data_IF_435591978023
#
_entry.id   IF_435591978023
#
_cell.length_a   1.000
_cell.length_b   1.000
_cell.length_c   1.000
_cell.angle_alpha   90.00
_cell.angle_beta   90.00
_cell.angle_gamma   90.00
#
_symmetry.space_group_name_H-M   'P 1'
#
loop_
_entity.id
_entity.type
_entity.pdbx_description
1 polymer ?
#
# COMPACT_ATOMS: atom_id res chain seq x y z
N UNK A 1 4.62 -6.86 14.32
CA UNK A 1 6.28 -6.81 14.14
C UNK A 1 6.91 -6.46 15.83
N UNK A 2 6.19 -5.71 16.64
CA UNK A 2 6.32 -5.12 17.85
C UNK A 2 5.98 -6.18 18.82
N UNK A 3 4.94 -7.50 18.95
CA UNK A 3 4.23 -8.56 19.11
C UNK A 3 5.85 -9.60 19.11
N UNK A 4 6.83 -9.81 17.95
CA UNK A 4 7.66 -10.55 18.08
C UNK A 4 8.86 -10.00 18.32
N UNK A 5 9.22 -9.19 19.17
CA UNK A 5 10.39 -8.41 20.00
C UNK A 5 10.93 -7.94 19.08
N UNK A 6 10.69 -7.36 17.79
CA UNK A 6 11.39 -6.14 17.19
C UNK A 6 11.04 -4.55 18.13
N UNK A 7 12.19 -3.70 18.50
CA UNK A 7 11.45 -2.47 18.49
C UNK A 7 10.95 -1.67 17.59
N UNK A 8 10.44 -0.16 18.63
CA UNK A 8 9.84 0.95 17.66
C UNK A 8 11.24 1.33 17.42
N UNK A 9 12.34 1.61 17.61
CA UNK A 9 13.78 1.84 16.69
C UNK A 9 14.70 1.31 15.69
N UNK A 10 14.04 -0.04 15.09
CA UNK A 10 13.93 -0.64 14.57
C UNK A 10 13.36 -0.25 13.37
N UNK A 11 11.98 0.18 13.35
CA UNK A 11 11.33 0.96 12.25
C UNK A 11 11.05 2.40 12.18
N UNK A 12 11.19 2.57 10.73
CA UNK A 12 12.00 3.56 9.94
C UNK A 12 10.26 3.45 8.97
N UNK A 13 9.74 4.66 9.19
CA UNK A 13 8.34 4.38 8.38
C UNK A 13 8.41 6.17 8.14
N UNK A 14 8.10 6.76 6.59
CA UNK A 14 8.11 7.46 5.99
C UNK A 14 6.88 7.71 5.28
N UNK A 15 6.11 8.83 5.19
CA UNK A 15 4.65 8.52 4.12
C UNK A 15 5.36 10.06 3.53
N UNK A 16 5.59 10.21 2.04
CA UNK A 16 5.78 11.50 1.42
C UNK A 16 4.63 12.06 0.99
N UNK A 17 3.40 11.61 1.66
CA UNK A 17 2.07 12.82 1.35
C UNK A 17 2.12 13.36 2.64
N UNK A 18 2.95 13.35 4.13
CA UNK A 18 3.05 14.10 5.12
C UNK A 18 4.15 15.15 4.73
N UNK A 19 3.46 16.28 4.87
CA UNK A 19 4.25 17.48 4.77
C UNK A 19 5.65 17.60 5.42
N UNK A 20 5.61 17.16 6.58
CA UNK A 20 6.98 16.78 7.21
C UNK A 20 8.20 16.50 6.96
N UNK A 21 7.94 15.08 5.64
CA UNK A 21 8.90 14.77 5.12
C UNK A 21 8.76 15.02 3.48
N UNK A 22 8.25 16.28 3.05
CA UNK A 22 8.02 17.22 1.38
C UNK A 22 9.45 17.37 1.25
N UNK A 23 10.27 17.44 2.32
CA UNK A 23 11.94 17.94 1.97
C UNK A 23 12.67 16.92 1.51
N UNK A 24 12.21 15.38 1.51
CA UNK A 24 13.01 14.60 1.42
C UNK A 24 12.45 14.21 -0.05
N UNK A 25 12.19 14.86 -0.81
CA UNK A 25 12.06 14.68 -2.56
C UNK A 25 13.20 14.07 -3.31
N UNK A 26 14.16 14.15 -3.32
CA UNK A 26 14.94 12.96 -4.13
C UNK A 26 16.03 11.82 -3.53
N UNK A 27 16.30 10.79 -3.80
CA UNK A 27 17.31 10.03 -3.59
C UNK A 27 18.28 10.31 -2.30
N UNK A 28 19.15 11.39 -2.46
CA UNK A 28 20.13 11.22 -1.84
C UNK A 28 19.76 12.11 -0.61
N UNK A 29 19.12 13.34 -0.13
CA UNK A 29 18.20 13.49 0.82
C UNK A 29 17.72 12.01 1.77
N UNK A 30 17.01 11.43 1.02
CA UNK A 30 16.09 10.28 1.44
C UNK A 30 16.87 9.58 1.92
N UNK A 31 18.72 8.98 1.32
CA UNK A 31 19.55 8.31 2.20
C UNK A 31 20.06 8.89 3.41
N UNK A 32 20.20 9.66 3.20
CA UNK A 32 21.06 10.61 4.06
C UNK A 32 20.40 10.95 5.67
N UNK A 33 19.03 11.14 4.86
CA UNK A 33 18.05 11.39 6.04
C UNK A 33 17.92 9.13 7.01
N UNK A 34 18.12 8.63 6.44
CA UNK A 34 17.62 7.17 6.88
C UNK A 34 18.96 6.30 7.36
N UNK A 35 19.74 6.67 6.51
CA UNK A 35 21.03 5.75 6.69
C UNK A 35 21.36 6.16 8.27
N UNK A 36 21.32 7.15 9.10
CA UNK A 36 21.75 7.81 10.70
C UNK A 36 20.95 7.00 11.67
N UNK A 37 19.49 7.06 10.97
CA UNK A 37 18.52 5.88 11.93
C UNK A 37 18.89 4.58 11.92
N UNK A 38 19.95 3.72 10.99
CA UNK A 38 19.71 2.69 11.17
C UNK A 38 20.63 2.05 12.01
N UNK A 39 20.18 1.11 12.78
CA UNK A 39 20.95 0.35 13.51
C UNK A 39 21.73 -0.86 13.58
N UNK A 40 22.80 -0.80 13.90
CA UNK A 40 24.41 -1.98 13.47
C UNK A 40 23.92 -2.86 13.40
N UNK A 41 23.32 -3.74 14.38
CA UNK A 41 23.76 -4.60 15.34
C UNK A 41 22.30 -5.44 15.68
N UNK A 42 20.84 -4.55 14.57
CA UNK A 42 19.74 -4.82 14.61
C UNK A 42 19.44 -5.06 13.37
N UNK A 43 18.17 -6.10 12.66
CA UNK A 43 17.56 -6.06 11.68
C UNK A 43 16.90 -4.44 11.49
N UNK A 44 16.77 -3.83 10.59
CA UNK A 44 15.63 -2.44 10.78
C UNK A 44 14.79 -2.59 9.48
N UNK A 45 13.63 -2.16 9.49
CA UNK A 45 12.23 -2.30 8.86
C UNK A 45 12.59 -0.83 8.49
N UNK A 46 12.40 -0.40 7.06
CA UNK A 46 12.35 0.65 6.32
C UNK A 46 11.28 0.48 5.11
N UNK A 47 10.33 1.46 5.90
CA UNK A 47 8.87 1.61 5.21
C UNK A 47 8.69 2.98 4.37
N UNK A 48 8.58 2.94 3.17
CA UNK A 48 8.39 4.21 2.28
C UNK A 48 7.15 4.66 1.68
N UNK A 49 6.42 4.87 1.90
CA UNK A 49 4.89 5.04 1.42
C UNK A 49 5.28 6.21 0.47
N UNK A 50 4.11 6.59 -0.41
CA UNK A 50 4.20 6.86 -1.66
C UNK A 50 5.42 7.27 -2.26
N UNK A 51 6.30 6.80 -2.78
CA UNK A 51 7.56 6.37 -3.47
C UNK A 51 7.26 7.41 -4.00
N UNK A 52 7.00 7.40 -5.24
CA UNK A 52 6.95 8.15 -6.59
C UNK A 52 7.06 9.48 -6.10
N UNK A 53 6.99 9.78 -4.93
CA UNK A 53 7.39 11.49 -4.48
C UNK A 53 8.70 12.10 -4.67
N UNK A 54 9.53 10.79 -4.50
CA UNK A 54 11.17 10.91 -4.37
C UNK A 54 11.91 10.61 -5.94
N UNK A 55 12.43 11.71 -6.36
CA UNK A 55 13.19 11.70 -7.65
C UNK A 55 14.58 10.43 -7.33
N UNK A 56 14.65 9.74 -8.47
CA UNK A 56 15.24 8.70 -8.65
C UNK A 56 15.56 7.88 -7.77
N UNK A 57 14.29 7.94 -6.87
CA UNK A 57 14.38 6.98 -5.33
C UNK A 57 14.82 5.56 -5.22
N UNK A 58 15.02 5.06 -7.00
CA UNK A 58 15.44 3.89 -6.82
C UNK A 58 17.24 3.38 -6.27
N UNK A 59 17.64 4.54 -6.40
CA UNK A 59 19.47 4.75 -6.14
C UNK A 59 19.52 4.35 -4.45
N UNK A 60 17.99 5.26 -3.91
CA UNK A 60 18.35 5.45 -2.32
C UNK A 60 17.79 3.70 -1.91
N UNK A 61 16.87 3.14 -2.42
CA UNK A 61 16.27 1.97 -2.23
C UNK A 61 17.23 0.92 -2.54
N UNK A 62 17.86 0.71 -3.59
CA UNK A 62 18.55 -0.04 -3.79
C UNK A 62 19.91 -0.13 -2.76
N UNK A 63 20.61 1.05 -2.21
CA UNK A 63 21.62 1.74 -1.70
C UNK A 63 21.49 1.09 -0.11
N UNK A 64 19.99 1.21 0.14
CA UNK A 64 19.57 0.32 1.59
C UNK A 64 19.10 -0.93 1.47
N UNK A 65 18.95 -1.37 0.22
CA UNK A 65 18.96 -2.91 -0.02
C UNK A 65 20.13 -3.79 0.38
N UNK A 66 21.43 -3.38 -0.11
CA UNK A 66 22.85 -3.95 0.12
C UNK A 66 23.26 -4.01 1.44
N UNK A 67 22.62 -3.05 2.33
CA UNK A 67 23.11 -3.28 3.81
C UNK A 67 22.37 -4.49 4.25
N UNK A 68 23.39 -5.21 5.44
CA UNK A 68 23.40 -6.47 5.78
C UNK A 68 22.03 -6.80 6.45
N UNK A 69 21.34 -5.86 7.41
CA UNK A 69 20.65 -5.57 8.33
C UNK A 69 19.48 -4.71 7.68
N UNK A 70 19.04 -4.78 6.66
CA UNK A 70 17.85 -3.63 6.05
C UNK A 70 16.56 -4.55 4.97
N UNK A 71 15.56 -4.28 5.95
CA UNK A 71 14.41 -4.75 4.87
C UNK A 71 13.93 -3.83 4.75
N UNK A 72 13.61 -3.59 3.47
CA UNK A 72 12.81 -2.19 2.83
C UNK A 72 11.77 -2.61 2.15
N UNK A 73 10.50 -1.68 2.17
CA UNK A 73 9.53 -1.65 1.60
C UNK A 73 8.95 -0.61 1.23
N UNK A 74 8.79 -0.61 0.22
CA UNK A 74 7.76 0.07 -0.68
C UNK A 74 6.48 0.45 -1.30
N UNK A 75 6.01 1.03 -1.05
CA UNK A 75 5.09 1.68 -1.64
C UNK A 75 4.38 2.65 -2.72
N UNK A 76 3.54 2.93 -3.53
CA UNK A 76 2.70 3.94 -4.16
C UNK A 76 1.50 3.73 -4.94
N UNK A 77 1.26 4.37 -6.11
CA UNK A 77 0.31 4.41 -6.44
C UNK A 77 0.13 3.46 -7.65
N UNK A 78 -1.10 2.90 -8.50
CA UNK A 78 -0.47 2.01 -9.60
C UNK A 78 -0.46 2.33 -10.94
N UNK A 79 -0.61 3.40 -11.40
CA UNK A 79 -0.14 4.30 -12.37
C UNK A 79 1.33 4.02 -12.68
N UNK A 80 2.34 4.65 -11.18
CA UNK A 80 3.19 4.61 -11.27
C UNK A 80 4.09 3.35 -11.33
N UNK A 81 3.78 2.40 -10.76
CA UNK A 81 4.68 0.95 -10.45
C UNK A 81 4.13 0.50 -11.89
N UNK A 82 2.81 0.73 -12.75
CA UNK A 82 2.56 0.28 -13.69
C UNK A 82 3.17 0.78 -15.31
N UNK A 83 4.04 1.38 -14.95
CA UNK A 83 4.70 2.75 -16.22
C UNK A 83 6.24 1.54 -17.21
N UNK A 84 6.07 0.58 -16.41
CA UNK A 84 6.84 -0.88 -16.75
C UNK A 84 8.64 -0.40 -16.65
N UNK A 85 8.92 1.32 -16.49
CA UNK A 85 10.10 1.59 -15.81
C UNK A 85 10.75 1.40 -14.45
N UNK A 86 9.68 0.82 -13.94
CA UNK A 86 10.09 0.53 -11.84
C UNK A 86 10.60 -0.61 -12.11
N UNK A 87 9.76 -1.82 -13.00
CA UNK A 87 10.31 -2.85 -13.22
C UNK A 87 11.65 -3.07 -14.13
N UNK A 88 12.33 -2.65 -14.54
CA UNK A 88 13.71 -2.77 -15.27
C UNK A 88 14.71 -1.47 -14.04
N UNK A 89 14.30 -0.40 -13.20
CA UNK A 89 15.42 0.42 -12.61
C UNK A 89 15.58 -0.33 -11.27
N UNK A 90 14.66 -1.55 -10.90
CA UNK A 90 15.41 -2.41 -9.38
C UNK A 90 15.69 -4.34 -10.26
N UNK A 91 15.84 -4.39 -11.81
CA UNK A 91 16.29 -5.17 -12.06
C UNK A 91 16.41 -7.08 -11.21
N UNK A 92 14.95 -7.32 -11.06
CA UNK A 92 14.89 -7.93 -10.30
C UNK A 92 15.16 -8.47 -8.88
N UNK A 93 15.43 -7.44 -7.98
CA UNK A 93 16.11 -7.29 -6.39
C UNK A 93 14.79 -7.23 -5.84
N UNK A 94 13.28 -7.21 -6.33
CA UNK A 94 12.00 -6.73 -5.52
C UNK A 94 11.21 -8.18 -5.83
N UNK A 95 10.51 -8.39 -4.51
CA UNK A 95 9.28 -9.10 -4.87
C UNK A 95 8.07 -8.33 -4.50
N UNK A 96 7.21 -7.80 -5.80
CA UNK A 96 6.35 -7.20 -6.33
C UNK A 96 4.94 -8.07 -5.37
N UNK A 97 3.98 -7.03 -4.54
CA UNK A 97 3.30 -8.00 -3.97
C UNK A 97 1.96 -6.59 -4.28
N UNK A 98 1.45 -7.32 -5.39
CA UNK A 98 -0.30 -6.56 -6.18
C UNK A 98 -1.19 -6.81 -5.10
N UNK A 99 -1.74 -5.35 -4.85
CA UNK A 99 -3.05 -4.99 -4.05
C UNK A 99 -4.42 -5.08 -4.99
N UNK A 100 -5.10 -6.42 -4.31
CA UNK A 100 -6.15 -6.68 -5.57
C UNK A 100 -7.93 -6.45 -4.27
N UNK A 101 -8.82 -5.97 -5.16
CA UNK A 101 -9.75 -5.93 -4.13
C UNK A 101 -10.09 -7.35 -3.73
N UNK A 102 -11.41 -7.36 -2.51
CA UNK A 102 -11.32 -8.80 -2.01
C UNK A 102 -11.81 -9.79 -2.99
N UNK A 103 -11.22 -11.28 -3.04
CA UNK A 103 -11.66 -12.26 -3.54
C UNK A 103 -13.36 -12.43 -2.70
N UNK A 104 -14.11 -13.45 -3.62
CA UNK A 104 -15.34 -13.59 -3.29
C UNK A 104 -15.05 -14.49 -1.27
N UNK A 105 -13.91 -15.25 -1.28
CA UNK A 105 -14.11 -15.84 -0.13
C UNK A 105 -13.48 -14.72 0.84
N UNK A 106 -12.48 -13.83 0.98
CA UNK A 106 -12.42 -12.70 1.78
C UNK A 106 -13.27 -11.76 2.07
N UNK A 107 -14.26 -11.77 0.99
CA UNK A 107 -15.30 -10.61 1.26
C UNK A 107 -16.78 -11.34 2.20
N UNK A 108 -16.79 -12.47 2.13
CA UNK A 108 -17.80 -13.39 2.90
C UNK A 108 -16.77 -13.62 4.03
N UNK A 109 -15.89 -13.97 4.72
CA UNK A 109 -14.97 -13.61 6.11
C UNK A 109 -15.80 -12.35 6.90
N UNK A 110 -15.06 -11.41 5.85
CA UNK A 110 -15.17 -9.86 6.44
C UNK A 110 -17.15 -9.50 6.43
N UNK A 111 -17.51 -9.76 5.64
CA UNK A 111 -19.27 -10.00 5.99
C UNK A 111 -19.16 -10.84 7.30
N UNK A 112 -18.69 -11.71 7.59
CA UNK A 112 -19.34 -12.76 8.82
C UNK A 112 -18.21 -11.75 9.87
N UNK A 113 -17.04 -11.59 10.11
CA UNK A 113 -16.98 -10.69 11.31
C UNK A 113 -17.38 -9.24 11.36
N UNK A 114 -18.33 -8.64 10.93
CA UNK A 114 -19.00 -7.44 10.91
C UNK A 114 -19.96 -7.92 11.95
N UNK A 115 -20.26 -9.13 12.29
CA UNK A 115 -21.69 -9.74 12.27
C UNK A 115 -22.89 -9.08 12.06
N UNK A 116 -23.07 -9.01 10.80
CA UNK A 116 -23.93 -8.35 9.53
C UNK A 116 -24.66 -9.63 9.22
N UNK A 117 -24.13 -10.78 8.82
CA UNK A 117 -24.16 -11.78 8.06
C UNK A 117 -24.70 -13.22 7.98
N UNK A 118 -24.69 -13.41 9.43
CA UNK A 118 -24.67 -14.87 9.66
C UNK A 118 -26.12 -15.65 8.95
N UNK A 119 -26.88 -14.76 8.78
CA UNK A 119 -28.26 -15.39 8.38
C UNK A 119 -28.67 -15.23 6.72
N UNK A 120 -26.98 -14.76 5.98
CA UNK A 120 -27.33 -14.54 4.26
C UNK A 120 -26.72 -15.57 3.66
N UNK A 121 -27.76 -16.78 3.06
CA UNK A 121 -27.16 -17.49 2.40
C UNK A 121 -25.94 -17.37 1.25
N UNK A 122 -24.94 -17.83 0.74
CA UNK A 122 -23.37 -17.73 -0.27
C UNK A 122 -24.36 -17.41 -1.67
N UNK A 123 -25.75 -17.57 -1.80
CA UNK A 123 -26.15 -16.65 -2.97
C UNK A 123 -26.33 -15.51 -2.67
N UNK A 124 -26.88 -14.84 -1.47
CA UNK A 124 -27.07 -13.39 -1.62
C UNK A 124 -25.69 -12.64 -1.31
N UNK A 125 -24.68 -13.70 -0.75
CA UNK A 125 -23.31 -12.72 -0.46
C UNK A 125 -22.27 -12.59 -2.15
N UNK A 126 -22.83 -13.68 -2.92
CA UNK A 126 -22.43 -13.33 -4.07
C UNK A 126 -23.38 -12.21 -4.84
N UNK A 127 -24.60 -12.02 -4.60
CA UNK A 127 -25.02 -11.18 -5.20
C UNK A 127 -24.86 -10.06 -4.94
N UNK A 128 -24.29 -9.61 -3.42
CA UNK A 128 -23.69 -8.26 -3.01
C UNK A 128 -22.40 -8.28 -3.27
N UNK A 129 -21.34 -8.40 -3.57
CA UNK A 129 -20.21 -8.75 -3.54
C UNK A 129 -20.00 -8.57 -5.42
N UNK A 130 -21.08 -8.68 -6.48
CA UNK A 130 -21.08 -8.21 -7.94
C UNK A 130 -21.36 -7.07 -7.97
N UNK A 131 -22.71 -6.66 -6.98
CA UNK A 131 -24.16 -5.59 -7.31
C UNK A 131 -23.56 -4.73 -6.35
N UNK A 132 -22.70 -4.42 -5.38
CA UNK A 132 -21.90 -3.60 -4.65
C UNK A 132 -21.09 -3.37 -4.79
N UNK A 133 -20.20 -4.12 -4.01
CA UNK A 133 -18.64 -3.93 -4.50
C UNK A 133 -17.46 -5.52 -4.13
N UNK A 134 -16.46 -5.46 -4.48
CA UNK A 134 -15.48 -6.12 -3.68
C UNK A 134 -14.37 -5.48 -3.07
N UNK A 135 -14.51 -4.06 -3.10
CA UNK A 135 -13.70 -3.17 -2.17
C UNK A 135 -13.92 -3.89 -0.55
N UNK A 136 -12.57 -3.74 -0.04
CA UNK A 136 -12.44 -3.45 1.20
C UNK A 136 -13.42 -2.67 2.02
N UNK A 137 -13.44 -1.59 2.10
CA UNK A 137 -14.47 -0.58 1.98
C UNK A 137 -15.81 -0.20 2.47
N UNK A 138 -16.31 -1.07 1.17
CA UNK A 138 -17.56 -1.46 0.95
C UNK A 138 -18.47 -2.31 1.65
N UNK A 139 -17.56 -3.12 2.58
CA UNK A 139 -18.04 -3.91 3.68
C UNK A 139 -18.29 -2.91 5.09
N UNK A 140 -17.99 -2.15 5.38
CA UNK A 140 -18.34 -0.82 6.06
C UNK A 140 -19.45 -0.18 5.79
N UNK A 141 -19.77 -0.11 4.53
CA UNK A 141 -21.36 0.85 3.76
C UNK A 141 -22.17 -0.20 3.64
N UNK A 142 -21.96 -1.44 3.63
CA UNK A 142 -22.82 -2.20 3.64
C UNK A 142 -24.71 -2.12 4.17
N UNK A 143 -25.66 -2.32 3.30
CA UNK A 143 -26.99 -1.55 3.55
C UNK A 143 -27.13 0.02 3.03
N UNK A 144 -26.30 0.44 2.78
CA UNK A 144 -26.07 1.98 2.63
C UNK A 144 -25.88 2.03 1.00
N UNK A 145 -26.71 1.72 0.20
CA UNK A 145 -26.28 1.77 -1.76
C UNK A 145 -25.85 2.88 -1.72
N UNK A 146 -26.61 4.34 -1.74
CA UNK A 146 -26.14 5.47 -1.92
C UNK A 146 -24.81 5.61 -1.46
N UNK A 147 -24.10 5.40 -0.41
CA UNK A 147 -22.84 5.49 -0.07
C UNK A 147 -21.84 4.97 -0.46
N UNK A 148 -22.18 3.23 -0.87
CA UNK A 148 -21.33 2.58 -1.67
C UNK A 148 -21.14 3.32 -2.77
N UNK A 149 -22.53 3.58 -3.69
CA UNK A 149 -22.25 4.25 -5.01
C UNK A 149 -21.11 5.63 -4.91
N UNK A 150 -21.41 6.55 -3.84
CA UNK A 150 -20.69 7.24 -3.89
C UNK A 150 -19.29 7.10 -3.41
N UNK A 151 -19.25 6.28 -2.97
CA UNK A 151 -17.23 5.93 -2.72
C UNK A 151 -17.07 4.98 -3.80
N UNK A 152 -17.47 3.97 -4.88
CA UNK A 152 -17.22 3.45 -6.34
C UNK A 152 -17.06 4.75 -7.19
N UNK A 153 -17.95 5.76 -6.99
CA UNK A 153 -17.53 6.66 -8.16
C UNK A 153 -16.76 7.59 -8.02
N UNK A 154 -16.44 8.14 -6.80
CA UNK A 154 -15.15 8.63 -6.27
C UNK A 154 -13.75 7.93 -6.53
N UNK A 155 -13.85 6.30 -6.28
CA UNK A 155 -12.38 5.87 -6.83
C UNK A 155 -12.76 5.78 -8.40
N UNK A 156 -13.61 5.90 -8.71
CA UNK A 156 -13.49 5.52 -10.90
C UNK A 156 -13.20 7.10 -11.33
N UNK A 157 -13.83 8.24 -10.26
CA UNK A 157 -13.09 8.97 -11.24
C UNK A 157 -11.86 9.73 -10.76
N UNK A 158 -11.35 9.38 -9.23
CA UNK A 158 -9.87 9.49 -9.20
C UNK A 158 -8.87 8.46 -9.99
N UNK A 159 -8.92 7.14 -10.18
CA UNK A 159 -8.84 6.71 -10.86
C UNK A 159 -8.21 6.98 -12.57
N UNK A 160 -9.95 7.15 -13.23
CA UNK A 160 -10.17 7.67 -14.77
C UNK A 160 -9.35 8.80 -14.90
N UNK A 161 -9.53 9.90 -14.17
CA UNK A 161 -8.93 11.57 -14.21
C UNK A 161 -7.73 11.51 -13.90
N UNK A 162 -7.25 11.13 -13.14
CA UNK A 162 -5.57 11.27 -12.37
C UNK A 162 -4.13 9.96 -13.07
N UNK A 163 -4.99 8.58 -13.05
CA UNK A 163 -4.22 7.47 -14.10
C UNK A 163 -4.42 7.09 -15.18
N UNK A 164 -5.26 7.73 -15.80
CA UNK A 164 -5.53 7.11 -17.50
C UNK A 164 -5.62 8.75 -18.30
N UNK A 165 -5.78 9.99 -17.77
CA UNK A 165 -6.32 11.05 -18.88
C UNK A 165 -4.80 12.06 -18.62
N UNK A 166 -3.76 11.92 -17.93
CA UNK A 166 -2.72 13.13 -17.38
C UNK A 166 -1.51 12.17 -17.77
#
# INVERSE_FOLDING_TARGET
>A
MLSNGIKQEQIISINFEDIDFEHLNNYRLLYDYVKPLLLPDKMNYVFLDEIQHVLSFEKAVDSLFIQKNVDVYVTGSNAYFMSGELATLLTGRYVELKMLPLSLREYCEGLEEQSRSSALTKAEKYALYINESSFPYALQLEGRENDVYEYLSGIYNSILLNDIVA
#
